data_IF_699274932146
#
_entry.id   IF_699274932146
#
_cell.length_a   1.000
_cell.length_b   1.000
_cell.length_c   1.000
_cell.angle_alpha   90.00
_cell.angle_beta   90.00
_cell.angle_gamma   90.00
#
_symmetry.space_group_name_H-M   'P 1'
#
loop_
_entity.id
_entity.type
_entity.pdbx_description
1 polymer ?
#
# COMPACT_ATOMS: atom_id res chain seq x y z
N UNK A 1 -30.35 6.85 8.85
CA UNK A 1 -30.76 6.95 10.69
C UNK A 1 -29.08 7.40 11.03
N UNK A 2 -29.24 8.47 11.10
CA UNK A 2 -28.39 9.59 11.69
C UNK A 2 -28.07 8.98 13.36
N UNK A 3 -26.92 8.03 13.06
CA UNK A 3 -26.27 7.93 14.63
C UNK A 3 -26.34 8.86 15.35
N UNK A 4 -27.31 8.73 16.50
CA UNK A 4 -27.18 9.63 17.54
C UNK A 4 -26.04 9.08 19.11
N UNK A 5 -24.96 9.25 18.62
CA UNK A 5 -23.95 8.67 19.19
C UNK A 5 -23.06 10.39 19.85
N UNK A 6 -23.48 11.59 19.42
CA UNK A 6 -22.89 12.68 19.46
C UNK A 6 -24.33 13.82 20.14
N UNK A 7 -24.94 13.38 21.26
CA UNK A 7 -26.14 14.36 21.57
C UNK A 7 -25.07 15.59 22.43
N UNK A 8 -24.99 15.99 21.05
CA UNK A 8 -24.01 17.38 21.87
C UNK A 8 -24.77 18.75 22.50
N UNK A 9 -25.93 18.37 22.56
CA UNK A 9 -26.93 19.14 23.55
C UNK A 9 -26.40 20.11 24.85
N UNK A 10 -26.20 19.24 25.60
CA UNK A 10 -25.35 19.99 26.74
C UNK A 10 -23.87 20.66 26.66
N UNK A 11 -23.49 19.96 25.66
CA UNK A 11 -21.78 21.04 25.42
C UNK A 11 -22.15 22.20 24.34
N UNK A 12 -23.36 22.54 23.75
CA UNK A 12 -23.59 23.49 23.09
C UNK A 12 -24.09 24.60 24.41
N UNK A 13 -24.57 24.39 25.39
CA UNK A 13 -25.62 25.68 26.13
C UNK A 13 -23.97 26.18 26.91
N UNK A 14 -22.74 25.51 26.82
CA UNK A 14 -21.43 26.24 27.26
C UNK A 14 -20.57 26.44 26.27
N UNK A 15 -20.72 27.83 25.88
CA UNK A 15 -20.02 28.15 24.39
C UNK A 15 -18.87 27.94 24.53
N UNK A 16 -18.18 28.19 25.90
CA UNK A 16 -16.56 28.14 25.78
C UNK A 16 -16.05 26.78 26.04
N UNK A 17 -16.72 25.77 26.36
CA UNK A 17 -16.54 24.70 26.36
C UNK A 17 -16.83 23.90 24.70
N UNK A 18 -17.48 24.32 24.48
CA UNK A 18 -17.48 24.25 22.71
C UNK A 18 -16.64 24.78 21.75
N UNK A 19 -16.59 25.68 22.26
CA UNK A 19 -14.75 26.62 21.23
C UNK A 19 -13.61 25.66 21.71
N UNK A 20 -13.51 25.37 23.10
CA UNK A 20 -12.56 24.65 23.67
C UNK A 20 -12.21 23.37 23.10
N UNK A 21 -13.58 22.59 23.04
CA UNK A 21 -13.77 21.13 22.12
C UNK A 21 -13.45 21.38 20.42
N UNK A 22 -13.95 22.38 20.03
CA UNK A 22 -13.43 22.70 18.52
C UNK A 22 -11.82 22.73 18.25
N UNK A 23 -11.09 23.40 18.93
CA UNK A 23 -9.70 23.42 19.29
C UNK A 23 -8.97 22.58 19.35
N UNK A 24 -8.90 21.59 20.41
CA UNK A 24 -8.42 20.63 20.81
C UNK A 24 -8.75 19.68 19.94
N UNK A 25 -10.07 19.51 19.39
CA UNK A 25 -9.99 18.49 17.93
C UNK A 25 -9.08 18.84 16.43
N UNK A 26 -9.26 20.22 16.68
CA UNK A 26 -8.05 20.82 15.56
C UNK A 26 -6.73 20.24 15.77
N UNK A 27 -6.51 20.71 16.58
CA UNK A 27 -5.03 20.29 17.30
C UNK A 27 -4.41 19.11 17.25
N UNK A 28 -5.74 18.32 17.73
CA UNK A 28 -5.49 16.75 17.75
C UNK A 28 -5.24 16.22 16.68
N UNK A 29 -6.07 16.72 15.40
CA UNK A 29 -6.01 16.59 13.73
C UNK A 29 -4.87 16.92 13.10
N UNK A 30 -4.70 17.97 13.52
CA UNK A 30 -3.02 18.10 12.97
C UNK A 30 -2.18 17.46 13.77
N UNK A 31 -1.72 17.60 15.05
CA UNK A 31 -0.71 16.54 15.86
C UNK A 31 -1.17 14.67 15.01
N UNK A 32 -2.00 14.55 14.70
CA UNK A 32 -2.54 12.68 14.41
C UNK A 32 -1.34 12.89 12.93
N UNK A 33 -2.30 13.60 11.93
CA UNK A 33 -1.59 13.73 10.26
C UNK A 33 0.10 13.99 10.50
N UNK A 34 0.22 14.69 11.06
CA UNK A 34 2.03 14.74 11.99
C UNK A 34 2.92 13.76 12.25
N UNK A 35 1.61 13.11 12.83
CA UNK A 35 2.73 11.73 13.85
C UNK A 35 2.55 10.69 12.35
N UNK A 36 1.34 10.54 12.14
CA UNK A 36 1.17 9.53 10.95
C UNK A 36 2.61 9.97 9.65
N UNK A 37 2.57 11.19 9.12
CA UNK A 37 3.49 11.53 8.16
C UNK A 37 4.79 11.21 8.77
N UNK A 38 5.39 11.53 9.64
CA UNK A 38 6.87 11.50 10.04
C UNK A 38 6.94 9.84 10.12
N UNK A 39 6.08 9.01 10.95
CA UNK A 39 6.24 7.22 10.87
C UNK A 39 6.36 6.88 9.33
N UNK A 40 5.20 7.93 8.06
CA UNK A 40 5.40 7.15 6.65
C UNK A 40 6.66 7.33 6.17
N UNK A 41 7.41 8.44 6.35
CA UNK A 41 8.50 9.13 6.01
C UNK A 41 10.08 8.34 6.31
N UNK A 42 9.65 8.05 7.95
CA UNK A 42 11.15 7.07 8.32
C UNK A 42 10.87 5.48 7.87
N UNK A 43 9.60 4.98 8.49
CA UNK A 43 9.19 3.47 8.26
C UNK A 43 9.15 3.14 6.28
N UNK A 44 8.93 4.07 5.94
CA UNK A 44 8.68 4.19 4.30
C UNK A 44 10.29 3.84 3.90
N UNK A 45 11.13 4.83 4.64
CA UNK A 45 12.38 4.77 4.20
C UNK A 45 13.54 3.33 4.65
N UNK A 46 13.16 2.74 6.42
CA UNK A 46 13.40 1.78 6.38
C UNK A 46 13.10 0.53 6.05
N UNK A 47 11.85 0.20 5.00
CA UNK A 47 11.48 -0.74 4.00
C UNK A 47 12.16 -0.35 2.73
N UNK A 48 12.27 0.57 2.55
CA UNK A 48 12.90 0.41 1.14
C UNK A 48 14.59 0.37 1.09
N UNK A 49 14.99 0.77 2.38
CA UNK A 49 16.69 0.37 2.26
C UNK A 49 17.25 -1.07 2.32
N UNK A 50 16.38 -1.91 2.78
CA UNK A 50 16.94 -3.50 2.53
C UNK A 50 16.20 -4.16 0.91
N UNK A 51 15.54 -2.98 0.28
CA UNK A 51 15.51 -3.44 -0.57
C UNK A 51 16.42 -2.58 -1.89
N UNK A 52 17.16 -1.44 -1.07
CA UNK A 52 18.41 -1.68 -2.05
C UNK A 52 19.53 -2.16 -1.82
N UNK A 53 19.77 -2.51 -0.63
CA UNK A 53 20.80 -3.72 -0.62
C UNK A 53 20.44 -5.15 -1.13
N UNK A 54 19.26 -5.74 -1.50
CA UNK A 54 19.16 -6.33 -2.16
C UNK A 54 19.08 -6.35 -3.69
N UNK A 55 19.26 -5.10 -3.83
CA UNK A 55 19.13 -4.35 -5.62
C UNK A 55 18.24 -4.16 -6.03
N UNK A 56 16.94 -4.43 -5.52
CA UNK A 56 15.72 -3.86 -6.08
C UNK A 56 15.67 -2.36 -6.68
N UNK A 57 16.46 -1.80 -5.83
CA UNK A 57 16.37 -0.17 -6.08
C UNK A 57 17.91 -0.06 -6.25
N UNK A 58 18.39 0.90 -6.41
CA UNK A 58 19.73 2.07 -6.29
C UNK A 58 20.46 1.67 -5.17
N UNK A 59 21.62 1.32 -5.08
CA UNK A 59 22.34 1.34 -3.87
C UNK A 59 22.32 2.29 -3.24
N UNK A 60 22.51 3.42 -3.63
CA UNK A 60 22.64 5.28 -2.92
C UNK A 60 21.39 5.04 -1.86
N UNK A 61 20.51 4.07 -2.16
CA UNK A 61 19.27 4.49 -1.02
C UNK A 61 19.68 3.72 0.03
N UNK A 62 21.10 2.59 -0.06
CA UNK A 62 21.57 1.97 1.61
C UNK A 62 22.14 3.00 2.55
N UNK A 63 22.29 3.86 2.18
CA UNK A 63 23.51 5.13 3.06
C UNK A 63 22.64 5.28 4.16
N UNK A 64 23.25 5.21 5.51
CA UNK A 64 22.74 5.47 6.74
C UNK A 64 23.66 6.73 7.04
N UNK A 65 23.01 7.37 7.54
CA UNK A 65 23.29 8.60 8.60
C UNK A 65 23.64 8.35 9.65
N UNK A 66 24.22 9.46 10.40
CA UNK A 66 25.08 8.84 11.90
C UNK A 66 23.89 8.40 12.87
N UNK A 67 22.59 8.32 12.49
CA UNK A 67 21.59 8.62 13.58
C UNK A 67 20.99 6.73 13.08
N UNK A 68 21.79 6.13 12.40
CA UNK A 68 20.91 5.23 11.60
C UNK A 68 20.18 5.37 10.37
N UNK A 69 19.45 5.76 10.23
CA UNK A 69 18.43 6.70 9.61
C UNK A 69 18.62 6.58 8.04
N UNK A 70 17.79 5.64 7.19
CA UNK A 70 18.31 5.62 5.65
C UNK A 70 17.58 7.29 5.19
N UNK A 71 18.40 8.16 5.37
CA UNK A 71 17.88 9.43 4.81
C UNK A 71 17.17 9.61 3.46
N UNK A 72 18.40 9.02 2.74
CA UNK A 72 18.24 9.01 0.67
C UNK A 72 16.58 8.38 0.61
N UNK A 73 16.65 7.35 1.09
CA UNK A 73 15.69 6.30 1.40
C UNK A 73 14.04 6.50 2.06
N UNK A 74 14.36 7.30 2.96
CA UNK A 74 13.12 8.17 3.31
C UNK A 74 12.37 9.28 2.10
N UNK A 75 13.65 10.40 1.84
CA UNK A 75 13.52 11.15 0.68
C UNK A 75 13.03 10.73 -0.32
N UNK A 76 13.15 9.35 -1.13
CA UNK A 76 12.64 8.55 -1.94
C UNK A 76 11.16 8.30 -1.71
N UNK A 77 10.79 8.01 -0.78
CA UNK A 77 9.63 7.74 0.10
C UNK A 77 8.64 9.08 0.19
N UNK A 78 9.40 10.18 0.21
CA UNK A 78 8.42 11.42 0.47
C UNK A 78 8.06 11.85 -0.92
N UNK A 79 9.24 11.81 -2.44
CA UNK A 79 9.20 12.31 -2.98
C UNK A 79 7.93 11.15 -4.35
N UNK A 80 7.72 9.94 -4.07
CA UNK A 80 6.94 8.81 -4.29
C UNK A 80 5.15 9.67 -3.90
N UNK A 81 5.20 9.71 -2.82
CA UNK A 81 4.16 10.24 -1.78
C UNK A 81 3.74 11.85 -2.27
N UNK A 82 4.80 12.52 -2.40
CA UNK A 82 4.18 13.90 -2.75
C UNK A 82 4.09 13.43 -4.90
N UNK A 83 4.41 12.89 -5.57
CA UNK A 83 4.38 12.61 -6.67
C UNK A 83 2.69 11.61 -6.99
N UNK A 84 2.47 11.03 -6.21
CA UNK A 84 1.11 10.64 -6.55
C UNK A 84 -0.02 11.49 -5.57
N UNK A 85 0.61 12.06 -4.69
CA UNK A 85 -0.45 12.94 -4.17
C UNK A 85 -0.46 14.19 -5.22
N UNK A 86 0.12 14.47 -5.99
CA UNK A 86 -0.12 15.51 -6.93
C UNK A 86 -0.95 15.17 -7.80
N UNK A 87 -0.40 14.14 -8.59
CA UNK A 87 -1.16 13.38 -9.91
C UNK A 87 -2.61 12.93 -9.33
N UNK A 88 -2.95 12.67 -8.19
CA UNK A 88 -4.32 11.96 -7.74
C UNK A 88 -5.66 12.86 -6.81
N UNK A 89 -4.44 13.66 -6.17
CA UNK A 89 -5.23 14.70 -5.54
C UNK A 89 -5.56 16.03 -6.49
N UNK A 90 -3.87 16.78 -6.55
CA UNK A 90 -4.38 18.46 -6.85
C UNK A 90 -4.29 18.52 -8.56
N UNK A 91 -4.29 17.54 -9.36
CA UNK A 91 -4.73 17.21 -10.46
C UNK A 91 -6.17 17.29 -10.75
N UNK A 92 -6.91 16.68 -10.53
CA UNK A 92 -8.17 16.34 -10.42
C UNK A 92 -8.87 17.56 -9.77
N UNK A 93 -8.30 17.75 -8.76
CA UNK A 93 -9.24 19.51 -8.12
C UNK A 93 -8.55 20.92 -8.75
N UNK A 94 -7.73 20.79 -9.61
CA UNK A 94 -7.19 21.84 -10.46
C UNK A 94 -8.06 21.76 -11.91
N UNK A 95 -8.82 20.78 -12.47
CA UNK A 95 -9.26 20.70 -13.45
C UNK A 95 -11.21 21.11 -13.49
N UNK A 96 -11.21 20.72 -11.93
CA UNK A 96 -12.47 20.61 -11.07
C UNK A 96 -12.84 22.33 -10.96
N UNK A 97 -11.52 22.70 -10.01
CA UNK A 97 -11.33 24.19 -10.36
C UNK A 97 -12.06 25.25 -11.21
N UNK A 98 -12.10 24.61 -12.27
CA UNK A 98 -12.21 25.65 -13.26
C UNK A 98 -13.50 25.02 -14.01
N UNK A 99 -14.03 24.15 -13.60
CA UNK A 99 -15.20 23.73 -14.10
C UNK A 99 -16.57 24.56 -13.32
N UNK A 100 -17.31 24.45 -14.33
CA UNK A 100 -18.99 25.51 -13.87
C UNK A 100 -19.71 24.65 -12.52
N UNK A 101 -20.25 25.69 -11.32
CA UNK A 101 -20.57 24.98 -10.88
C UNK A 101 -21.93 24.24 -11.06
N UNK A 102 -21.79 22.86 -10.28
CA UNK A 102 -23.02 21.86 -10.49
C UNK A 102 -22.66 20.55 -11.35
N UNK A 103 -21.57 21.07 -12.06
CA UNK A 103 -20.69 19.73 -13.03
C UNK A 103 -20.65 18.46 -12.00
N UNK A 104 -20.84 17.55 -12.26
CA UNK A 104 -21.03 15.86 -11.57
C UNK A 104 -19.42 15.68 -11.44
N UNK A 105 -18.76 15.22 -10.03
CA UNK A 105 -17.37 14.56 -10.05
C UNK A 105 -17.04 13.64 -10.83
N UNK A 106 -16.78 13.45 -12.28
CA UNK A 106 -16.29 12.55 -12.34
C UNK A 106 -14.81 11.51 -12.10
N UNK A 107 -14.84 12.24 -10.88
CA UNK A 107 -12.87 11.30 -10.57
C UNK A 107 -13.49 11.88 -9.05
N UNK A 108 -13.76 10.36 -8.24
CA UNK A 108 -14.14 10.78 -6.74
C UNK A 108 -12.80 10.17 -6.29
N UNK A 109 -12.12 10.65 -5.14
CA UNK A 109 -11.44 10.42 -3.79
C UNK A 109 -11.51 8.70 -3.26
N UNK A 110 -12.81 8.66 -3.61
CA UNK A 110 -13.26 7.41 -2.57
C UNK A 110 -12.58 6.08 -3.43
N UNK A 111 -12.67 6.36 -4.89
CA UNK A 111 -11.69 5.05 -6.21
C UNK A 111 -10.82 4.97 -6.32
N UNK A 112 -10.16 6.13 -5.54
CA UNK A 112 -8.41 5.90 -5.16
C UNK A 112 -8.14 5.21 -3.85
N UNK A 113 -9.04 5.07 -2.70
CA UNK A 113 -8.96 4.29 -1.68
C UNK A 113 -9.47 3.35 -2.03
N UNK A 114 -10.25 3.00 -2.66
CA UNK A 114 -10.82 1.69 -3.20
C UNK A 114 -9.54 0.81 -3.97
N UNK A 115 -9.17 1.60 -4.70
CA UNK A 115 -7.89 0.91 -5.63
C UNK A 115 -6.85 0.73 -4.99
N UNK A 116 -6.26 1.42 -3.98
CA UNK A 116 -5.31 1.08 -3.13
C UNK A 116 -5.65 -0.06 -2.25
N UNK A 117 -6.72 -0.21 -1.53
CA UNK A 117 -7.01 -1.41 -0.67
C UNK A 117 -7.14 -2.59 -1.53
N UNK A 118 -7.61 -2.46 -2.71
CA UNK A 118 -7.20 -3.90 -3.60
C UNK A 118 -5.64 -3.88 -3.19
N UNK A 119 -5.18 -3.31 -3.87
CA UNK A 119 -3.34 -3.39 -3.72
C UNK A 119 -3.14 -3.76 -2.52
N UNK A 120 -3.60 -3.02 -1.29
CA UNK A 120 -3.01 -3.36 -0.40
C UNK A 120 -3.59 -5.09 0.20
N UNK A 121 -4.79 -5.86 -0.19
CA UNK A 121 -5.68 -6.69 0.05
C UNK A 121 -4.59 -7.71 -0.65
N UNK A 122 -4.13 -7.59 -2.06
CA UNK A 122 -3.06 -8.73 -2.56
C UNK A 122 -1.88 -8.54 -2.05
N UNK A 123 -1.21 -7.46 -1.45
CA UNK A 123 0.15 -7.88 -0.89
C UNK A 123 -0.21 -8.63 0.37
N UNK A 124 -1.35 -8.46 1.26
CA UNK A 124 -1.12 -9.50 2.40
C UNK A 124 -1.68 -10.98 2.27
N UNK A 125 -2.51 -11.28 0.58
CA UNK A 125 -2.69 -12.64 0.38
C UNK A 125 -1.39 -13.43 0.05
N UNK A 126 -0.75 -12.26 -0.52
CA UNK A 126 1.10 -12.61 -1.38
C UNK A 126 1.96 -13.16 -0.01
N UNK A 127 1.81 -11.88 0.90
CA UNK A 127 2.60 -12.42 2.21
C UNK A 127 2.34 -13.42 3.19
N UNK A 128 1.18 -13.50 3.40
CA UNK A 128 0.30 -15.28 4.07
C UNK A 128 0.60 -16.12 3.67
N UNK A 129 -0.04 -16.03 1.79
CA UNK A 129 1.00 -17.22 1.57
C UNK A 129 2.29 -18.09 1.34
N UNK A 130 3.30 -16.60 1.57
CA UNK A 130 4.80 -17.07 1.64
C UNK A 130 4.66 -17.25 2.85
N UNK A 131 4.20 -16.87 3.77
CA UNK A 131 4.27 -17.28 5.53
C UNK A 131 3.90 -19.04 5.55
N UNK A 132 3.02 -19.48 5.43
CA UNK A 132 2.46 -20.33 4.90
C UNK A 132 3.36 -21.34 4.09
N UNK A 133 3.68 -21.04 2.91
CA UNK A 133 4.70 -21.85 2.05
C UNK A 133 6.30 -22.38 2.90
N UNK A 134 6.32 -21.13 3.76
CA UNK A 134 7.63 -21.14 4.45
C UNK A 134 7.17 -22.25 5.65
N UNK A 135 6.45 -21.94 6.13
CA UNK A 135 5.90 -22.81 7.02
C UNK A 135 6.00 -24.72 7.11
N UNK A 136 4.97 -24.48 5.63
CA UNK A 136 4.85 -25.95 5.33
C UNK A 136 5.98 -26.65 5.06
N UNK A 137 6.58 -26.16 4.42
CA UNK A 137 8.40 -26.32 4.14
C UNK A 137 9.16 -26.69 5.92
N UNK A 138 8.55 -26.23 6.60
CA UNK A 138 9.35 -26.52 7.85
C UNK A 138 10.09 -25.35 8.25
N UNK A 139 10.65 -24.92 7.10
CA UNK A 139 11.48 -23.15 7.49
C UNK A 139 11.13 -22.49 9.02
N UNK A 140 10.23 -22.53 9.36
CA UNK A 140 9.45 -21.65 10.53
C UNK A 140 8.67 -22.63 11.54
N UNK A 141 8.51 -22.42 11.93
CA UNK A 141 7.49 -23.23 13.22
C UNK A 141 6.93 -22.45 13.97
N UNK A 142 5.04 -22.57 13.16
CA UNK A 142 4.47 -22.52 13.70
C UNK A 142 3.38 -22.67 15.08
N UNK A 143 2.98 -22.04 15.91
CA UNK A 143 1.93 -22.67 16.99
C UNK A 143 0.67 -23.19 16.17
N UNK A 144 0.16 -23.57 16.73
CA UNK A 144 -1.62 -24.43 16.33
C UNK A 144 -2.46 -23.21 15.79
N UNK A 145 -2.20 -22.31 17.10
CA UNK A 145 -3.25 -21.18 16.50
C UNK A 145 -2.84 -19.91 15.66
N UNK A 146 -1.36 -20.01 15.82
CA UNK A 146 -0.95 -19.19 14.28
C UNK A 146 -1.61 -20.08 12.74
N UNK A 147 -1.45 -20.97 12.53
CA UNK A 147 -2.03 -22.05 11.64
C UNK A 147 -3.80 -21.57 11.15
N UNK A 148 -4.24 -21.68 12.25
CA UNK A 148 -5.79 -21.08 12.14
C UNK A 148 -6.03 -19.97 11.82
N UNK A 149 -4.80 -19.13 12.47
CA UNK A 149 -5.50 -17.42 12.65
C UNK A 149 -5.20 -17.22 10.78
N UNK A 150 -3.76 -17.47 10.49
CA UNK A 150 -3.67 -17.35 9.68
C UNK A 150 -4.31 -17.82 8.50
N UNK A 151 -4.64 -19.17 8.24
CA UNK A 151 -6.08 -19.59 7.30
C UNK A 151 -6.92 -18.97 7.31
N UNK A 152 -7.61 -18.44 8.86
CA UNK A 152 -8.71 -17.79 8.47
C UNK A 152 -8.40 -16.47 8.03
N UNK A 153 -7.38 -16.01 8.30
CA UNK A 153 -7.36 -14.45 8.19
C UNK A 153 -7.08 -14.46 5.73
N UNK A 154 -6.64 -15.40 5.44
CA UNK A 154 -6.40 -15.54 4.44
C UNK A 154 -7.74 -16.28 3.40
N UNK A 155 -8.59 -16.59 4.13
CA UNK A 155 -9.88 -16.64 3.26
C UNK A 155 -10.60 -15.71 3.10
N UNK A 156 -10.43 -14.71 4.76
CA UNK A 156 -11.34 -13.45 4.64
C UNK A 156 -10.56 -12.52 3.48
N UNK A 157 -9.31 -12.39 3.03
CA UNK A 157 -8.54 -11.67 2.32
C UNK A 157 -8.97 -12.49 0.91
N UNK A 158 -9.47 -13.23 0.85
CA UNK A 158 -9.95 -14.24 -1.00
C UNK A 158 -10.89 -13.47 -0.91
N UNK A 159 -11.68 -14.20 0.09
CA UNK A 159 -13.18 -13.60 -0.22
C UNK A 159 -13.77 -11.71 -0.20
N UNK A 160 -12.92 -11.26 0.28
CA UNK A 160 -12.53 -9.72 -0.14
C UNK A 160 -11.85 -9.20 -1.51
N UNK A 161 -11.04 -10.22 -1.75
CA UNK A 161 -10.46 -9.58 -2.78
C UNK A 161 -11.29 -10.13 -4.18
N UNK A 162 -12.22 -11.27 -4.00
CA UNK A 162 -13.32 -11.70 -4.79
C UNK A 162 -14.69 -10.54 -4.94
N UNK A 163 -14.58 -10.35 -3.59
CA UNK A 163 -15.68 -9.57 -3.68
C UNK A 163 -15.43 -8.15 -4.53
N UNK A 164 -14.28 -7.71 -4.05
CA UNK A 164 -13.88 -6.14 -4.82
C UNK A 164 -14.04 -6.04 -6.32
N UNK A 165 -13.45 -7.25 -7.18
CA UNK A 165 -13.66 -7.75 -8.45
C UNK A 165 -15.10 -7.90 -8.95
N UNK A 166 -15.60 -8.44 -8.35
CA UNK A 166 -17.21 -8.60 -8.73
C UNK A 166 -17.56 -7.46 -8.77
N UNK A 167 -17.54 -6.39 -7.79
CA UNK A 167 -18.42 -5.29 -7.84
C UNK A 167 -17.90 -4.27 -9.08
N UNK A 168 -16.71 -4.25 -9.23
CA UNK A 168 -16.03 -3.68 -10.28
C UNK A 168 -16.98 -4.02 -11.89
N UNK A 169 -16.85 -5.72 -11.90
CA UNK A 169 -17.54 -5.79 -13.02
C UNK A 169 -18.80 -6.05 -13.19
N UNK A 170 -19.68 -6.11 -12.08
CA UNK A 170 -21.42 -5.83 -11.93
C UNK A 170 -21.27 -4.36 -12.00
N UNK A 171 -20.66 -3.68 -11.90
CA UNK A 171 -20.65 -2.17 -12.22
C UNK A 171 -20.51 -1.74 -13.49
N UNK A 172 -19.55 -1.86 -14.17
CA UNK A 172 -19.24 -2.29 -15.51
C UNK A 172 -20.72 -2.82 -16.31
N UNK A 173 -21.38 -4.22 -16.14
CA UNK A 173 -21.85 -4.86 -16.61
C UNK A 173 -23.26 -4.56 -16.33
N UNK A 174 -23.88 -3.09 -15.19
CA UNK A 174 -24.73 -2.79 -14.61
C UNK A 174 -25.26 -1.77 -15.80
N UNK A 175 -24.19 -0.99 -16.33
CA UNK A 175 -23.85 0.36 -17.13
C UNK A 175 -24.12 0.14 -18.76
N UNK A 176 -23.75 -1.43 -18.97
CA UNK A 176 -24.00 -2.30 -20.07
C UNK A 176 -25.41 -2.38 -20.46
N UNK A 177 -26.11 -2.38 -19.61
CA UNK A 177 -27.18 -3.13 -19.45
C UNK A 177 -28.31 -2.28 -19.30
N UNK A 178 -27.72 -0.93 -19.55
CA UNK A 178 -27.96 0.57 -19.18
C UNK A 178 -29.36 0.22 -18.36
N UNK A 179 -29.21 0.21 -17.13
CA UNK A 179 -29.74 0.48 -15.45
C UNK A 179 -29.67 1.99 -15.23
N UNK A 180 -30.79 2.44 -14.97
CA UNK A 180 -31.24 3.74 -14.51
C UNK A 180 -30.31 4.27 -13.35
N UNK A 181 -29.65 3.36 -12.51
CA UNK A 181 -29.13 3.66 -11.74
C UNK A 181 -27.53 3.68 -11.40
N UNK A 182 -27.32 3.42 -12.13
CA UNK A 182 -25.45 3.26 -12.57
C UNK A 182 -25.44 4.31 -13.43
N UNK A 183 -24.77 5.22 -12.87
CA UNK A 183 -24.16 6.54 -13.68
C UNK A 183 -22.81 6.29 -14.36
N UNK A 184 -22.31 7.42 -15.56
CA UNK A 184 -21.52 7.34 -16.15
C UNK A 184 -20.11 8.06 -15.20
N UNK A 185 -20.40 8.06 -14.05
CA UNK A 185 -19.50 8.42 -13.29
C UNK A 185 -18.71 7.21 -12.67
N UNK A 186 -19.81 6.35 -12.01
CA UNK A 186 -19.16 4.78 -11.72
C UNK A 186 -18.55 4.08 -12.70
N UNK A 187 -19.02 3.79 -13.59
CA UNK A 187 -18.25 3.31 -14.86
C UNK A 187 -16.85 4.17 -14.90
N UNK A 188 -16.73 5.00 -15.16
CA UNK A 188 -15.43 6.18 -15.14
C UNK A 188 -14.45 5.82 -13.95
N UNK A 189 -15.23 5.53 -12.61
CA UNK A 189 -14.22 5.06 -11.30
C UNK A 189 -13.90 3.79 -11.38
N UNK A 190 -14.95 2.95 -11.53
CA UNK A 190 -14.43 1.51 -12.17
C UNK A 190 -13.52 0.97 -12.92
N UNK A 191 -13.34 1.75 -14.02
CA UNK A 191 -12.61 1.42 -15.35
C UNK A 191 -11.00 2.57 -14.95
N UNK A 192 -11.05 3.79 -14.27
CA UNK A 192 -9.52 3.44 -13.92
C UNK A 192 -9.10 2.98 -12.88
N UNK A 193 -9.85 2.74 -11.69
CA UNK A 193 -9.44 1.70 -11.25
C UNK A 193 -8.93 0.58 -11.50
N UNK A 194 -9.33 -0.26 -12.16
CA UNK A 194 -9.05 -1.68 -13.18
C UNK A 194 -7.82 -1.42 -14.04
N UNK A 195 -7.85 -0.04 -14.57
CA UNK A 195 -6.31 0.51 -15.29
C UNK A 195 -5.09 1.07 -13.96
N UNK A 196 -5.53 1.43 -13.19
CA UNK A 196 -4.48 1.33 -12.17
C UNK A 196 -3.67 0.42 -11.77
N UNK A 197 -4.81 -0.81 -11.41
CA UNK A 197 -4.01 -2.09 -11.24
C UNK A 197 -3.38 -2.92 -12.12
N UNK A 198 -3.72 -2.89 -13.54
CA UNK A 198 -3.02 -3.22 -14.61
C UNK A 198 -2.10 -2.25 -15.03
N UNK A 199 -1.85 -1.25 -14.46
CA UNK A 199 -0.78 -0.55 -14.93
C UNK A 199 0.35 -0.87 -13.59
N UNK A 200 0.27 -0.61 -12.43
CA UNK A 200 0.62 -1.30 -11.48
C UNK A 200 1.61 -2.91 -11.23
N UNK A 201 0.60 -3.49 -12.25
CA UNK A 201 1.46 -4.66 -12.15
C UNK A 201 2.20 -5.00 -13.21
N UNK A 202 1.59 -4.24 -14.14
CA UNK A 202 2.31 -3.92 -15.53
C UNK A 202 3.74 -3.42 -15.24
N UNK A 203 3.46 -2.54 -14.56
CA UNK A 203 4.99 -1.40 -14.09
C UNK A 203 6.28 -2.64 -13.11
N UNK A 204 5.29 -3.10 -11.92
CA UNK A 204 6.24 -4.64 -11.12
C UNK A 204 6.69 -5.45 -11.83
N UNK A 205 6.29 -6.13 -13.01
CA UNK A 205 6.57 -6.41 -14.28
C UNK A 205 7.73 -6.09 -15.13
N UNK A 206 7.58 -5.26 -15.31
CA UNK A 206 8.76 -4.55 -16.60
C UNK A 206 9.87 -4.27 -15.04
N UNK A 207 9.64 -4.04 -14.20
CA UNK A 207 10.34 -3.50 -13.25
C UNK A 207 11.45 -4.71 -13.18
N UNK A 208 11.03 -5.79 -12.49
CA UNK A 208 11.18 -6.81 -12.48
C UNK A 208 12.23 -7.79 -13.70
N UNK A 209 11.55 -7.26 -14.91
CA UNK A 209 12.50 -8.12 -15.82
C UNK A 209 13.79 -7.13 -16.58
N UNK A 210 13.47 -5.64 -17.09
CA UNK A 210 14.23 -4.40 -17.24
C UNK A 210 15.68 -4.63 -16.77
N UNK A 211 15.17 -4.26 -14.84
CA UNK A 211 16.06 -3.55 -13.91
C UNK A 211 16.42 -4.94 -12.83
N UNK A 212 15.51 -5.58 -12.08
CA UNK A 212 16.12 -6.01 -11.24
C UNK A 212 16.81 -7.24 -11.69
N UNK A 213 16.14 -8.00 -12.60
CA UNK A 213 16.94 -9.51 -13.05
C UNK A 213 18.28 -9.27 -13.78
N UNK A 214 18.04 -8.28 -14.87
CA UNK A 214 19.76 -7.87 -15.37
C UNK A 214 20.46 -7.16 -14.38
N UNK A 215 20.23 -6.83 -12.58
CA UNK A 215 21.29 -6.39 -11.90
C UNK A 215 21.70 -7.96 -11.18
N UNK A 216 20.70 -8.32 -10.82
CA UNK A 216 21.02 -9.91 -10.27
C UNK A 216 22.26 -10.65 -11.22
N UNK A 217 21.18 -10.88 -12.18
CA UNK A 217 22.32 -11.77 -13.35
C UNK A 217 24.03 -11.30 -13.18
N UNK A 218 24.23 -9.56 -13.35
CA UNK A 218 25.44 -8.91 -13.24
C UNK A 218 25.70 -9.37 -12.09
N UNK A 219 24.98 -9.25 -10.61
CA UNK A 219 25.78 -9.58 -9.57
C UNK A 219 26.31 -10.75 -9.30
N UNK A 220 25.83 -11.87 -9.81
CA UNK A 220 25.94 -13.07 -9.60
C UNK A 220 27.14 -13.54 -10.97
N UNK A 221 27.82 -12.93 -11.28
CA UNK A 221 29.01 -12.96 -12.39
C UNK A 221 29.73 -12.27 -11.43
N UNK A 222 30.13 -11.62 -11.34
CA UNK A 222 31.45 -10.94 -9.87
C UNK A 222 31.55 -11.71 -8.94
N UNK A 223 32.73 -12.24 -8.63
CA UNK A 223 33.33 -12.98 -7.25
C UNK A 223 33.18 -12.26 -6.29
N UNK A 224 32.96 -10.72 -6.10
CA UNK A 224 32.96 -10.18 -4.80
C UNK A 224 31.91 -9.50 -4.50
N UNK A 225 31.18 -9.54 -5.56
CA UNK A 225 29.17 -9.71 -4.87
C UNK A 225 28.49 -10.48 -4.91
N UNK A 226 29.00 -11.72 -5.16
CA UNK A 226 28.70 -13.12 -5.31
C UNK A 226 28.86 -13.21 -3.79
N UNK A 227 29.75 -12.89 -2.87
CA UNK A 227 30.07 -12.95 -1.62
C UNK A 227 28.76 -12.49 -0.50
N UNK A 228 28.77 -10.96 -0.96
CA UNK A 228 27.90 -10.13 -0.64
C UNK A 228 26.34 -11.41 -0.77
N UNK A 229 26.17 -11.41 -1.83
CA UNK A 229 24.80 -12.53 -1.98
C UNK A 229 24.55 -13.74 -0.76
N UNK A 230 25.33 -13.82 -0.66
CA UNK A 230 26.09 -15.32 0.19
C UNK A 230 25.84 -14.97 1.37
N UNK A 231 25.94 -13.35 1.84
CA UNK A 231 26.06 -12.92 3.11
C UNK A 231 24.34 -12.45 3.24
N UNK A 232 23.64 -11.73 2.08
CA UNK A 232 22.12 -11.58 2.26
C UNK A 232 21.37 -13.00 2.53
N UNK A 233 21.55 -13.62 1.80
CA UNK A 233 21.34 -14.96 1.45
C UNK A 233 21.41 -16.04 3.18
N UNK A 234 22.34 -15.39 4.00
CA UNK A 234 22.25 -16.40 5.21
C UNK A 234 20.95 -15.17 6.12
N UNK A 235 20.96 -14.10 5.95
CA UNK A 235 19.65 -13.49 6.91
C UNK A 235 18.10 -14.55 6.72
N UNK A 236 18.46 -15.03 5.70
CA UNK A 236 17.51 -15.93 5.03
C UNK A 236 17.85 -17.53 5.72
N UNK A 237 18.97 -17.93 5.71
CA UNK A 237 18.92 -19.21 6.76
C UNK A 237 18.57 -19.43 7.83
N UNK A 238 17.25 -19.86 7.46
CA UNK A 238 16.28 -20.12 8.96
C UNK A 238 16.73 -21.34 9.69
N UNK A 239 16.44 -20.49 10.65
CA UNK A 239 17.33 -21.26 12.48
C UNK A 239 17.65 -22.78 13.00
N UNK A 240 16.58 -23.36 12.13
CA UNK A 240 16.02 -24.89 12.35
C UNK A 240 17.04 -25.78 11.34
N UNK A 241 17.94 -25.28 10.22
CA UNK A 241 18.35 -26.18 9.19
C UNK A 241 19.65 -25.60 8.49
N UNK A 242 20.35 -26.10 8.43
CA UNK A 242 22.16 -26.08 7.94
C UNK A 242 21.90 -26.43 6.69
N UNK A 243 20.39 -26.43 5.70
CA UNK A 243 20.28 -26.68 4.62
C UNK A 243 20.04 -25.46 3.70
N UNK A 244 20.84 -24.91 2.85
CA UNK A 244 20.62 -23.89 1.96
C UNK A 244 19.25 -24.01 1.50
N UNK A 245 18.19 -22.92 1.14
CA UNK A 245 17.41 -22.80 0.35
C UNK A 245 17.45 -22.61 -0.83
N UNK A 246 17.02 -24.72 -1.43
CA UNK A 246 16.85 -25.00 -2.47
C UNK A 246 15.97 -24.37 -3.50
N UNK A 247 16.10 -23.22 -4.29
CA UNK A 247 15.42 -22.82 -5.39
C UNK A 247 15.62 -24.05 -6.63
N UNK A 248 14.22 -24.97 -6.94
CA UNK A 248 13.86 -25.77 -8.46
C UNK A 248 13.83 -24.58 -8.61
#
# INVERSE_FOLDING_TARGET
>A
MTTGLWNMQPIIQIKWLSVLGIVVMFISQIALRANTSVQNALYGGTILQPMAVEGYISEKYNELNKDNIPVKASLLNTYVILLITFLWLIIPDIIYGFQKPGTQLIFNVAQLTEASSAIIISLYIISVLALLKVAIQKYIKLHIWEWISFSLVLILLVVLFFYHYYELFNIIAKYIKKDLNTKLEDLIGAVVELLFIVISLAFATIWYFAYYNKKLKQRLSTSQVRKLQKELDKEFVLINTNKPFKTK
#
